data_IF_314453143286
#
_entry.id   IF_314453143286
#
_cell.length_a   1.000
_cell.length_b   1.000
_cell.length_c   1.000
_cell.angle_alpha   90.00
_cell.angle_beta   90.00
_cell.angle_gamma   90.00
#
_symmetry.space_group_name_H-M   'P 1'
#
loop_
_entity.id
_entity.type
_entity.pdbx_description
1 polymer ?
#
# COMPACT_ATOMS: atom_id res chain seq x y z
N UNK A 1 -96.12 -31.16 -25.72
CA UNK A 1 -96.33 -29.97 -25.27
C UNK A 1 -95.65 -29.05 -24.49
N UNK A 2 -95.37 -28.53 -24.94
CA UNK A 2 -94.44 -26.99 -23.76
C UNK A 2 -95.69 -26.23 -22.83
N UNK A 3 -94.97 -25.57 -21.93
CA UNK A 3 -93.57 -24.34 -21.52
C UNK A 3 -93.09 -24.76 -20.00
N UNK A 4 -92.27 -23.66 -20.18
CA UNK A 4 -92.12 -22.53 -20.02
C UNK A 4 -91.06 -21.73 -18.86
N UNK A 5 -89.89 -21.18 -19.85
CA UNK A 5 -88.81 -20.91 -19.01
C UNK A 5 -89.23 -19.51 -18.35
N UNK A 6 -88.40 -19.12 -16.91
CA UNK A 6 -88.36 -18.25 -16.13
C UNK A 6 -87.06 -17.57 -16.16
N UNK A 7 -86.55 -17.02 -16.64
CA UNK A 7 -84.96 -16.39 -16.20
C UNK A 7 -84.77 -15.60 -14.70
N UNK A 8 -84.46 -15.46 -14.15
CA UNK A 8 -83.41 -14.69 -13.19
C UNK A 8 -82.27 -14.34 -12.97
N UNK A 9 -82.08 -13.13 -13.58
CA UNK A 9 -81.13 -12.26 -13.81
C UNK A 9 -80.27 -12.10 -12.18
N UNK A 10 -79.16 -12.76 -11.86
CA UNK A 10 -78.40 -12.61 -10.88
C UNK A 10 -77.47 -10.85 -10.97
N UNK A 11 -77.59 -10.16 -10.71
CA UNK A 11 -76.26 -9.10 -11.03
C UNK A 11 -75.37 -9.42 -9.77
N UNK A 12 -73.74 -9.94 -10.38
CA UNK A 12 -73.01 -9.65 -9.25
C UNK A 12 -72.12 -8.29 -9.77
N UNK A 13 -72.00 -8.08 -8.49
CA UNK A 13 -70.82 -6.37 -8.81
C UNK A 13 -69.50 -6.84 -8.34
N UNK A 14 -68.94 -6.61 -8.95
CA UNK A 14 -67.26 -6.76 -9.31
C UNK A 14 -65.95 -5.75 -8.74
N UNK A 15 -65.94 -5.95 -7.22
CA UNK A 15 -64.81 -4.73 -6.93
C UNK A 15 -63.74 -5.01 -7.94
N UNK A 16 -63.35 -4.03 -8.45
CA UNK A 16 -61.71 -4.14 -8.98
C UNK A 16 -60.91 -3.81 -7.71
N UNK A 17 -60.27 -4.38 -7.46
CA UNK A 17 -59.05 -4.02 -6.16
C UNK A 17 -58.03 -3.25 -7.45
N UNK A 18 -57.84 -1.99 -7.78
CA UNK A 18 -56.65 -1.31 -8.69
C UNK A 18 -55.43 -1.73 -7.58
N UNK A 19 -54.32 -2.87 -7.72
CA UNK A 19 -53.31 -2.70 -6.97
C UNK A 19 -52.19 -1.64 -7.85
N UNK A 20 -51.89 -0.50 -6.80
CA UNK A 20 -50.81 0.55 -7.21
C UNK A 20 -49.81 -0.10 -6.69
N UNK A 21 -48.97 -0.98 -7.79
CA UNK A 21 -47.33 -1.13 -7.64
C UNK A 21 -46.80 0.24 -8.10
N UNK A 22 -46.19 0.65 -6.36
CA UNK A 22 -45.36 1.87 -6.77
C UNK A 22 -44.13 1.12 -7.04
N UNK A 23 -43.55 1.79 -7.99
CA UNK A 23 -41.88 1.34 -8.38
C UNK A 23 -41.34 2.49 -7.72
N UNK A 24 -40.48 1.81 -6.76
CA UNK A 24 -39.42 2.85 -6.05
C UNK A 24 -38.67 2.94 -7.05
N UNK A 25 -38.32 4.19 -7.39
CA UNK A 25 -37.54 4.61 -8.20
C UNK A 25 -35.92 4.75 -7.57
N UNK A 26 -34.98 3.79 -7.73
CA UNK A 26 -33.79 3.64 -7.28
C UNK A 26 -33.11 5.35 -7.66
N UNK A 27 -32.85 6.53 -7.26
CA UNK A 27 -32.27 7.12 -7.35
C UNK A 27 -30.94 6.72 -7.59
N UNK A 28 -30.46 7.21 -9.18
CA UNK A 28 -28.90 6.91 -9.23
C UNK A 28 -28.50 7.95 -8.78
N UNK A 29 -27.53 8.20 -8.10
CA UNK A 29 -27.19 9.49 -7.23
C UNK A 29 -25.53 9.63 -8.72
N UNK A 30 -25.87 10.77 -9.03
CA UNK A 30 -25.02 10.83 -10.54
C UNK A 30 -23.72 11.39 -9.24
N UNK A 31 -22.79 10.88 -9.74
CA UNK A 31 -21.47 11.20 -8.55
C UNK A 31 -21.30 12.56 -9.01
N UNK A 32 -21.16 13.05 -7.62
CA UNK A 32 -20.54 14.65 -7.50
C UNK A 32 -19.95 15.04 -8.42
N UNK A 33 -19.57 15.98 -9.44
CA UNK A 33 -17.81 16.25 -9.25
C UNK A 33 -17.00 16.78 -8.73
N UNK A 34 -15.89 15.91 -8.91
CA UNK A 34 -15.09 15.96 -7.76
C UNK A 34 -14.88 17.40 -7.53
N UNK A 35 -14.90 18.08 -7.14
CA UNK A 35 -14.29 19.70 -6.32
C UNK A 35 -12.63 19.45 -6.84
N UNK A 36 -12.18 20.69 -7.50
CA UNK A 36 -10.80 20.56 -8.02
C UNK A 36 -9.53 20.78 -7.28
N UNK A 37 -10.81 21.61 -6.37
CA UNK A 37 -9.98 22.45 -5.19
C UNK A 37 -9.87 21.40 -3.56
N UNK A 38 -10.41 19.74 -3.78
CA UNK A 38 -10.30 18.78 -2.80
C UNK A 38 -9.02 17.77 -3.39
N UNK A 39 -7.98 17.97 -3.86
CA UNK A 39 -7.04 16.59 -4.54
C UNK A 39 -5.90 17.16 -3.43
N UNK A 40 -5.30 16.07 -3.23
CA UNK A 40 -3.78 16.25 -2.60
C UNK A 40 -3.06 15.34 -3.09
N UNK A 41 -2.19 16.08 -3.57
CA UNK A 41 -1.29 15.17 -4.40
C UNK A 41 0.06 14.71 -3.42
N UNK A 42 0.78 13.55 -3.79
CA UNK A 42 1.74 12.74 -3.03
C UNK A 42 2.53 12.25 -4.30
N UNK A 43 3.76 12.07 -3.71
CA UNK A 43 4.84 11.84 -4.41
C UNK A 43 5.31 9.86 -3.72
N UNK A 44 5.62 9.20 -4.89
CA UNK A 44 5.72 7.99 -4.12
C UNK A 44 6.76 6.95 -4.82
N UNK A 45 6.68 5.70 -5.32
CA UNK A 45 7.97 5.02 -5.41
C UNK A 45 7.17 3.47 -6.19
N UNK A 46 7.41 2.73 -7.23
CA UNK A 46 7.52 1.47 -7.86
C UNK A 46 7.54 0.84 -6.40
N UNK A 47 7.17 0.03 -5.76
CA UNK A 47 7.31 -1.25 -4.21
C UNK A 47 6.12 -2.14 -4.43
N UNK A 48 5.29 -2.88 -4.63
CA UNK A 48 4.49 -3.69 -4.74
C UNK A 48 5.11 -4.88 -3.81
N UNK A 49 3.95 -5.13 -2.61
CA UNK A 49 2.74 -4.96 -3.21
C UNK A 49 1.66 -3.42 -2.61
N UNK A 50 3.01 -2.78 -2.16
CA UNK A 50 2.35 -1.43 -0.98
C UNK A 50 1.85 -0.31 -1.90
N UNK A 51 2.81 -0.28 -2.89
CA UNK A 51 2.37 0.71 -4.02
C UNK A 51 3.06 1.01 -4.99
N UNK A 52 2.58 1.37 -6.16
CA UNK A 52 3.33 0.70 -7.70
C UNK A 52 2.06 1.35 -8.68
N UNK A 53 2.15 1.74 -10.23
CA UNK A 53 0.79 2.68 -11.04
C UNK A 53 0.04 1.59 -11.65
N UNK A 54 0.68 0.41 -11.83
CA UNK A 54 -0.16 -0.95 -12.29
C UNK A 54 -0.60 -1.73 -11.55
N UNK A 55 -0.46 -1.27 -10.18
CA UNK A 55 -1.02 -2.67 -9.37
C UNK A 55 -2.66 -2.13 -8.83
N UNK A 56 -3.58 -3.45 -8.58
CA UNK A 56 -4.89 -3.08 -8.41
C UNK A 56 -4.94 -1.59 -6.97
N UNK A 57 -5.59 -1.21 -7.56
CA UNK A 57 -6.08 0.56 -6.46
C UNK A 57 -4.54 0.99 -5.83
N UNK A 58 -3.39 1.20 -6.78
CA UNK A 58 -2.47 1.49 -6.73
C UNK A 58 -1.38 0.93 -5.93
N UNK A 59 -2.35 -0.42 -4.75
CA UNK A 59 -1.27 -0.91 -3.84
C UNK A 59 -2.30 -0.40 -3.09
N UNK A 60 -1.69 -1.66 -1.82
CA UNK A 60 -2.12 -1.40 -0.51
C UNK A 60 -2.01 -0.77 0.92
N UNK A 61 -1.09 -0.03 0.16
CA UNK A 61 -0.83 1.44 0.80
C UNK A 61 -1.62 2.80 0.26
N UNK A 62 -1.60 2.94 -1.02
CA UNK A 62 -2.30 3.82 -1.95
C UNK A 62 -3.86 3.63 -1.43
N UNK A 63 -4.27 2.16 -1.33
CA UNK A 63 -5.74 2.15 -1.10
C UNK A 63 -6.15 2.59 -0.22
N UNK A 64 -5.35 2.21 1.56
CA UNK A 64 -5.38 2.86 2.52
C UNK A 64 -5.61 4.82 2.70
N UNK A 65 -4.53 5.21 1.75
CA UNK A 65 -4.51 6.48 1.72
C UNK A 65 -6.15 6.95 0.98
N UNK A 66 -6.18 6.66 -0.14
CA UNK A 66 -6.86 6.94 -1.18
C UNK A 66 -8.74 6.71 -0.20
N UNK A 67 -8.66 5.65 0.51
CA UNK A 67 -9.90 5.48 1.52
C UNK A 67 -9.84 6.25 2.43
N UNK A 68 -9.06 6.81 3.65
CA UNK A 68 -8.59 7.49 4.41
C UNK A 68 -9.22 9.20 3.93
N UNK A 69 -8.57 9.45 2.84
CA UNK A 69 -8.94 10.55 1.90
C UNK A 69 -9.90 11.41 1.50
N UNK A 70 -10.93 10.13 0.62
CA UNK A 70 -12.28 9.58 0.26
C UNK A 70 -13.39 10.32 1.98
N UNK A 71 -13.02 9.18 2.69
CA UNK A 71 -13.73 9.48 4.08
C UNK A 71 -13.97 10.89 4.72
N UNK A 72 -13.23 12.04 4.06
CA UNK A 72 -13.02 13.54 4.34
C UNK A 72 -13.36 14.17 2.80
N UNK A 73 -13.71 13.06 2.01
CA UNK A 73 -14.30 14.61 0.78
C UNK A 73 -13.20 14.98 -0.02
N UNK A 74 -12.19 14.36 0.06
CA UNK A 74 -10.94 14.65 -1.05
C UNK A 74 -10.73 13.61 -2.04
N UNK A 75 -9.39 13.67 -2.71
CA UNK A 75 -9.36 12.82 -3.61
C UNK A 75 -7.71 12.44 -3.59
N UNK A 76 -7.06 11.55 -3.87
CA UNK A 76 -5.27 11.26 -4.12
C UNK A 76 -5.16 11.29 -5.37
N UNK A 77 -4.34 11.92 -6.05
CA UNK A 77 -3.35 11.81 -6.75
C UNK A 77 -1.97 11.67 -6.30
N UNK A 78 -1.33 10.59 -7.03
CA UNK A 78 0.43 9.79 -6.56
C UNK A 78 0.72 9.94 -7.98
N UNK A 79 2.54 10.19 -7.71
CA UNK A 79 2.93 10.43 -8.78
C UNK A 79 3.95 9.41 -8.39
N UNK A 80 4.53 8.66 -9.31
CA UNK A 80 5.77 7.78 -8.91
C UNK A 80 7.11 7.94 -9.45
N UNK A 81 8.43 7.94 -8.89
CA UNK A 81 9.68 8.74 -9.17
C UNK A 81 10.36 7.41 -8.49
N UNK A 82 11.75 7.18 -9.10
CA UNK A 82 12.62 6.66 -8.37
C UNK A 82 12.90 7.31 -6.74
N UNK A 83 13.05 6.64 -5.47
CA UNK A 83 13.21 6.61 -4.40
C UNK A 83 13.92 8.09 -3.88
N UNK A 84 15.29 8.19 -4.21
CA UNK A 84 15.59 9.68 -4.41
C UNK A 84 15.00 10.53 -4.74
N UNK A 85 14.33 10.63 -5.74
CA UNK A 85 13.55 12.10 -6.59
C UNK A 85 12.00 12.13 -5.57
N UNK A 86 11.65 10.98 -5.31
CA UNK A 86 10.02 11.19 -4.42
C UNK A 86 10.30 11.66 -3.16
N UNK A 87 11.41 11.48 -2.46
CA UNK A 87 11.73 12.44 -1.09
C UNK A 87 12.15 13.09 -1.26
N UNK A 88 12.85 13.86 -2.34
CA UNK A 88 13.73 15.40 -2.68
C UNK A 88 12.53 16.12 -3.07
N UNK A 89 11.50 15.80 -4.41
CA UNK A 89 10.47 16.33 -4.45
C UNK A 89 10.20 17.44 -3.32
N UNK A 90 9.31 16.72 -1.84
CA UNK A 90 9.21 16.94 -0.76
C UNK A 90 9.78 17.93 -0.24
N UNK A 91 11.30 17.70 -0.26
CA UNK A 91 11.73 18.72 0.52
C UNK A 91 11.84 20.32 -0.03
N UNK A 92 11.76 20.43 -1.46
CA UNK A 92 11.55 21.55 -1.78
C UNK A 92 10.21 22.10 -2.40
N UNK A 93 10.14 23.52 -2.77
CA UNK A 93 8.91 23.45 -3.68
C UNK A 93 8.47 22.94 -4.89
N UNK A 94 6.96 22.34 -4.65
CA UNK A 94 6.58 21.07 -5.77
C UNK A 94 5.38 21.07 -4.88
N UNK A 95 4.26 20.57 -6.46
CA UNK A 95 3.08 20.30 -5.75
C UNK A 95 2.64 18.99 -4.55
N UNK A 96 3.98 18.59 -4.25
CA UNK A 96 3.71 17.05 -3.90
C UNK A 96 3.36 17.71 -2.11
N UNK A 97 2.08 17.22 -1.53
CA UNK A 97 2.27 17.54 0.35
C UNK A 97 3.29 17.32 0.86
N UNK A 98 3.47 15.76 0.66
CA UNK A 98 4.50 14.45 0.73
C UNK A 98 4.58 13.63 0.43
N UNK A 99 5.36 12.60 0.45
CA UNK A 99 5.97 10.97 0.06
C UNK A 99 5.17 9.73 0.65
N UNK A 100 5.62 8.88 0.26
CA UNK A 100 5.04 7.55 0.94
C UNK A 100 5.40 6.61 0.10
N UNK A 101 5.36 5.12 0.40
CA UNK A 101 5.42 4.79 2.37
C UNK A 101 6.57 4.87 2.78
N UNK A 102 7.27 5.05 3.63
CA UNK A 102 8.23 5.67 4.64
C UNK A 102 8.41 4.48 5.69
N UNK A 103 9.35 3.96 6.17
CA UNK A 103 9.73 3.78 7.87
C UNK A 103 10.20 4.51 8.18
N UNK A 104 9.91 5.22 9.35
CA UNK A 104 10.57 6.10 10.11
C UNK A 104 11.61 5.69 11.16
N UNK A 105 12.56 6.39 10.82
CA UNK A 105 13.46 7.03 11.59
C UNK A 105 13.67 8.52 12.47
N UNK A 106 14.21 8.36 13.48
CA UNK A 106 14.54 9.66 14.41
C UNK A 106 14.69 10.74 13.83
N UNK A 107 15.40 10.72 12.85
CA UNK A 107 16.32 12.33 11.97
C UNK A 107 14.75 12.45 10.95
N UNK A 108 14.52 11.49 10.61
CA UNK A 108 12.90 11.77 9.37
C UNK A 108 12.07 12.04 10.11
N UNK A 109 11.49 11.85 11.39
CA UNK A 109 10.65 12.57 12.48
C UNK A 109 10.91 13.99 12.65
N UNK A 110 12.34 14.39 12.94
CA UNK A 110 12.88 15.66 12.88
C UNK A 110 12.73 16.62 12.24
N UNK A 111 12.66 15.98 10.53
CA UNK A 111 12.80 16.90 9.11
C UNK A 111 11.32 16.98 8.49
N UNK A 112 10.46 16.01 9.22
CA UNK A 112 9.00 15.79 8.57
C UNK A 112 7.77 16.16 9.28
N UNK A 113 6.67 16.38 8.72
CA UNK A 113 5.52 15.40 9.76
C UNK A 113 4.94 14.79 9.07
N UNK A 114 4.71 13.96 10.30
CA UNK A 114 4.56 12.58 9.85
C UNK A 114 3.40 11.70 10.40
N UNK A 115 2.22 11.29 9.47
CA UNK A 115 1.29 10.86 9.67
C UNK A 115 0.92 9.79 11.02
N UNK A 116 -0.34 9.30 11.69
CA UNK A 116 -0.56 7.98 11.78
C UNK A 116 0.02 6.90 11.12
N UNK A 117 0.09 5.38 11.42
CA UNK A 117 1.00 4.99 10.31
C UNK A 117 -0.36 4.42 9.35
N UNK A 118 0.02 3.93 7.84
CA UNK A 118 -0.67 3.27 6.81
C UNK A 118 -0.30 2.20 6.59
N UNK A 119 0.05 1.46 7.64
CA UNK A 119 -0.02 -0.08 7.39
C UNK A 119 1.24 -0.17 8.32
N UNK A 120 1.97 -2.03 8.07
CA UNK A 120 3.22 -2.52 8.53
C UNK A 120 3.84 -3.24 7.32
N UNK A 121 5.05 -3.51 7.59
CA UNK A 121 6.28 -3.96 6.45
C UNK A 121 6.89 -5.16 7.22
N UNK A 122 7.06 -6.33 7.19
CA UNK A 122 7.86 -7.38 7.68
C UNK A 122 9.31 -7.34 7.35
N UNK A 123 10.05 -7.07 7.73
CA UNK A 123 11.31 -6.16 7.33
C UNK A 123 12.60 -7.52 7.70
N UNK A 124 13.22 -8.00 6.92
CA UNK A 124 14.01 -9.18 6.97
C UNK A 124 14.90 -9.39 6.01
N UNK A 125 15.67 -10.75 6.18
CA UNK A 125 16.81 -10.48 5.15
C UNK A 125 16.10 -12.35 4.29
N UNK A 126 16.14 -11.68 2.84
CA UNK A 126 16.23 -12.88 1.70
C UNK A 126 17.92 -13.22 1.30
N UNK A 127 18.53 -14.44 0.85
CA UNK A 127 19.76 -15.35 0.97
C UNK A 127 19.42 -16.18 -0.48
N UNK A 128 20.69 -17.00 -0.65
CA UNK A 128 20.53 -17.58 -1.79
C UNK A 128 20.59 -19.06 -0.94
N UNK A 129 20.01 -19.93 -1.88
CA UNK A 129 18.97 -21.02 -1.21
C UNK A 129 20.32 -22.50 -0.92
N UNK A 130 21.47 -22.26 -1.72
CA UNK A 130 22.10 -23.04 -1.81
C UNK A 130 23.47 -21.99 -0.64
N UNK A 131 23.26 -21.44 0.09
CA UNK A 131 24.29 -20.84 1.17
C UNK A 131 23.58 -20.31 2.13
N UNK A 132 22.75 -21.00 3.11
CA UNK A 132 22.12 -20.69 4.15
C UNK A 132 22.86 -19.78 5.37
N UNK A 133 21.86 -18.60 5.37
CA UNK A 133 22.28 -17.90 6.94
C UNK A 133 21.82 -18.34 8.15
N UNK A 134 22.60 -18.01 9.08
CA UNK A 134 22.05 -18.31 10.54
C UNK A 134 22.37 -16.97 11.03
N UNK A 135 21.68 -16.28 12.20
CA UNK A 135 22.11 -15.22 12.43
C UNK A 135 20.95 -15.49 14.10
N UNK A 136 21.69 -15.04 15.28
CA UNK A 136 20.94 -14.65 16.13
C UNK A 136 20.72 -13.27 16.83
N UNK A 137 21.88 -12.87 16.56
CA UNK A 137 22.04 -11.00 17.22
C UNK A 137 22.03 -10.04 15.66
N UNK A 138 22.39 -9.03 16.26
CA UNK A 138 22.93 -8.04 14.94
C UNK A 138 24.21 -8.44 14.80
N UNK A 139 25.28 -8.83 15.99
CA UNK A 139 26.74 -9.17 15.58
C UNK A 139 26.83 -10.20 15.02
N UNK A 140 26.47 -10.99 14.47
CA UNK A 140 25.99 -11.95 13.65
C UNK A 140 26.38 -11.55 12.36
N UNK A 141 25.75 -10.62 12.02
CA UNK A 141 25.52 -9.73 10.72
C UNK A 141 26.82 -9.64 10.47
N UNK A 142 27.49 -8.58 11.05
CA UNK A 142 28.74 -8.53 10.57
C UNK A 142 30.02 -8.58 9.84
N UNK A 143 29.66 -10.31 9.36
CA UNK A 143 30.44 -11.39 8.58
C UNK A 143 29.90 -11.14 7.58
N UNK A 144 28.96 -10.11 7.10
CA UNK A 144 27.83 -10.59 5.96
C UNK A 144 27.98 -9.15 5.30
N UNK A 145 28.39 -8.53 3.85
CA UNK A 145 28.39 -7.71 3.01
C UNK A 145 26.78 -7.84 3.06
N UNK A 146 25.84 -6.98 3.04
CA UNK A 146 24.08 -7.02 3.22
C UNK A 146 23.72 -5.90 2.28
N UNK A 147 23.01 -6.42 1.06
CA UNK A 147 22.57 -5.99 -0.56
C UNK A 147 21.41 -5.00 0.29
N UNK A 148 21.93 -3.42 0.15
CA UNK A 148 20.53 -2.10 0.79
C UNK A 148 20.12 -1.48 -0.31
N UNK A 149 18.86 -1.05 0.13
CA UNK A 149 18.32 0.16 -1.35
C UNK A 149 18.91 1.20 -0.57
N UNK A 150 19.83 2.39 -1.43
CA UNK A 150 19.89 3.40 -1.33
C UNK A 150 19.10 4.20 -0.78
N UNK A 151 19.41 4.93 0.13
CA UNK A 151 18.16 5.91 0.59
C UNK A 151 16.91 5.45 1.66
N UNK A 152 16.97 4.51 1.66
CA UNK A 152 16.10 3.45 2.77
C UNK A 152 16.36 3.33 4.14
N UNK A 153 15.59 3.58 4.99
CA UNK A 153 15.42 3.61 6.03
C UNK A 153 15.42 2.53 6.60
N UNK A 154 16.82 1.67 7.42
CA UNK A 154 16.25 -0.14 7.60
C UNK A 154 15.44 0.06 9.55
N UNK A 155 16.54 -0.68 10.09
CA UNK A 155 15.99 -0.23 11.68
C UNK A 155 17.05 0.69 12.46
N UNK A 156 17.10 1.01 13.38
CA UNK A 156 17.71 1.95 14.00
C UNK A 156 18.87 1.34 14.42
N UNK A 157 18.83 0.33 14.94
CA UNK A 157 19.93 -0.78 15.01
C UNK A 157 20.88 -1.31 14.07
N UNK A 158 20.51 -1.35 12.96
CA UNK A 158 21.04 -1.87 11.74
C UNK A 158 22.05 -0.21 10.90
N UNK A 159 21.22 0.59 10.99
CA UNK A 159 21.36 1.52 10.07
C UNK A 159 22.63 2.58 10.88
N UNK A 160 22.21 2.31 12.75
CA UNK A 160 23.42 2.75 13.56
C UNK A 160 24.77 1.83 12.83
N UNK A 161 24.57 0.77 12.87
CA UNK A 161 25.69 -0.03 12.67
C UNK A 161 26.48 0.21 11.52
N UNK A 162 25.47 0.18 10.54
CA UNK A 162 26.11 1.16 9.05
C UNK A 162 27.19 2.45 9.26
N UNK A 163 26.29 3.17 10.24
CA UNK A 163 27.02 4.48 10.02
C UNK A 163 28.38 4.41 11.09
N UNK A 164 28.60 3.36 11.82
CA UNK A 164 29.67 3.32 13.07
C UNK A 164 30.40 2.14 11.98
N UNK A 165 30.86 2.49 10.85
CA UNK A 165 31.39 0.92 10.53
C UNK A 165 31.38 -0.77 10.43
N UNK A 166 30.32 -0.86 11.81
CA UNK A 166 30.31 -2.27 12.44
C UNK A 166 29.33 -2.92 11.54
N UNK A 167 28.95 -2.80 10.31
CA UNK A 167 27.78 -3.41 9.31
C UNK A 167 28.15 -2.64 7.90
N UNK A 168 28.78 -3.61 7.05
CA UNK A 168 29.42 -3.72 5.59
C UNK A 168 27.79 -3.46 4.49
N UNK A 169 27.47 -2.74 3.70
CA UNK A 169 26.49 -2.65 2.76
C UNK A 169 26.83 -2.67 1.68
N UNK A 170 26.19 -2.93 1.00
CA UNK A 170 26.50 -3.00 -1.04
C UNK A 170 25.26 -2.58 -1.12
N UNK A 171 25.08 -1.03 -1.70
CA UNK A 171 23.57 -0.46 -2.47
C UNK A 171 23.38 -0.61 -3.46
N UNK A 172 21.79 -0.93 -3.48
CA UNK A 172 21.34 -0.63 -4.93
C UNK A 172 20.17 0.21 -5.01
N UNK A 173 19.88 0.33 -6.53
CA UNK A 173 18.70 1.63 -6.52
C UNK A 173 17.31 1.01 -6.17
N UNK A 174 17.04 -0.20 -6.21
CA UNK A 174 15.52 -0.74 -6.02
C UNK A 174 15.94 -2.26 -5.28
N UNK A 175 15.22 -2.67 -4.87
CA UNK A 175 15.03 -4.15 -4.03
C UNK A 175 14.88 -5.40 -5.60
N UNK A 176 14.56 -5.10 -6.57
CA UNK A 176 15.09 -5.94 -7.74
C UNK A 176 16.49 -6.39 -7.88
N UNK A 177 16.77 -4.80 -7.94
CA UNK A 177 18.63 -5.29 -8.63
C UNK A 177 19.19 -5.95 -7.23
N UNK A 178 19.00 -5.54 -6.32
CA UNK A 178 19.75 -6.35 -4.84
C UNK A 178 19.13 -7.93 -4.79
N UNK A 179 18.30 -8.22 -5.46
CA UNK A 179 17.38 -9.72 -5.48
C UNK A 179 18.50 -10.18 -6.79
N UNK A 180 18.22 -9.70 -7.54
CA UNK A 180 19.29 -9.55 -9.00
C UNK A 180 21.31 -10.12 -8.47
N UNK A 181 21.84 -9.57 -7.58
CA UNK A 181 22.95 -9.58 -7.18
C UNK A 181 23.05 -11.00 -6.41
N UNK A 182 21.73 -11.04 -5.10
CA UNK A 182 21.76 -12.11 -4.35
C UNK A 182 21.71 -13.46 -5.70
N UNK A 183 20.72 -13.38 -6.43
CA UNK A 183 20.31 -14.53 -7.45
C UNK A 183 22.09 -14.72 -7.52
N UNK A 184 22.91 -13.85 -8.56
CA UNK A 184 24.03 -13.94 -8.79
C UNK A 184 25.33 -14.22 -7.64
N UNK A 185 24.80 -14.58 -6.65
CA UNK A 185 26.27 -14.80 -5.49
C UNK A 185 27.08 -13.98 -4.65
N UNK A 186 26.87 -12.29 -5.34
CA UNK A 186 27.55 -11.13 -5.20
C UNK A 186 27.40 -10.50 -4.03
N UNK A 187 26.39 -10.95 -3.22
CA UNK A 187 25.71 -10.68 -1.41
C UNK A 187 25.22 -11.76 -1.05
N UNK A 188 25.71 -12.14 0.06
CA UNK A 188 25.34 -13.36 0.76
C UNK A 188 23.43 -13.08 1.56
N UNK A 189 23.46 -11.54 1.80
CA UNK A 189 22.06 -11.46 2.23
C UNK A 189 21.95 -9.84 1.19
N UNK A 190 20.20 -9.84 1.52
CA UNK A 190 19.78 -8.67 1.19
C UNK A 190 18.54 -7.93 2.04
N UNK A 191 18.65 -7.44 2.45
CA UNK A 191 17.73 -6.52 3.53
C UNK A 191 16.53 -5.97 2.71
N UNK A 192 15.42 -6.66 3.08
CA UNK A 192 13.91 -6.49 2.23
C UNK A 192 13.19 -6.90 2.93
N UNK A 193 12.14 -6.09 2.48
CA UNK A 193 10.27 -6.22 3.09
C UNK A 193 9.83 -7.86 2.34
N UNK A 194 8.95 -8.30 3.09
CA UNK A 194 8.35 -10.02 3.10
C UNK A 194 7.55 -9.94 1.96
N UNK A 195 6.76 -9.16 2.37
CA UNK A 195 5.82 -8.50 0.69
C UNK A 195 6.33 -8.56 -0.20
N UNK A 196 7.61 -7.07 0.03
CA UNK A 196 7.85 -6.92 -1.34
C UNK A 196 8.84 -8.30 -2.23
N UNK A 197 9.89 -8.93 -1.42
CA UNK A 197 10.64 -10.04 -1.57
C UNK A 197 9.45 -11.09 -2.28
N UNK A 198 8.46 -11.67 -2.08
CA UNK A 198 7.20 -12.13 -2.04
C UNK A 198 6.78 -11.71 -3.64
N UNK A 199 6.31 -10.33 -3.57
CA UNK A 199 5.55 -9.95 -4.48
C UNK A 199 6.95 -9.95 -5.87
N UNK A 200 7.47 -9.68 -5.63
CA UNK A 200 9.05 -9.55 -7.01
C UNK A 200 9.38 -11.14 -7.46
N UNK A 201 9.96 -11.81 -6.31
CA UNK A 201 9.71 -13.68 -7.10
C UNK A 201 8.88 -14.18 -7.58
N UNK A 202 7.22 -13.96 -7.34
CA UNK A 202 6.55 -14.57 -8.00
C UNK A 202 5.80 -13.70 -9.51
N UNK A 203 5.57 -12.51 -9.48
CA UNK A 203 5.43 -11.73 -10.45
C UNK A 203 6.33 -10.78 -11.51
N UNK A 204 7.95 -10.89 -10.99
CA UNK A 204 8.62 -9.66 -11.95
C UNK A 204 9.09 -10.72 -12.79
N UNK A 205 9.18 -10.44 -14.23
CA UNK A 205 9.53 -11.62 -15.46
C UNK A 205 11.09 -12.07 -15.28
N UNK A 206 12.11 -10.93 -14.54
CA UNK A 206 13.54 -11.35 -14.52
C UNK A 206 13.98 -11.89 -13.70
N UNK A 207 12.86 -12.11 -12.54
CA UNK A 207 13.05 -12.51 -11.13
C UNK A 207 12.48 -14.04 -10.56
N UNK A 208 11.37 -14.20 -11.68
CA UNK A 208 10.56 -15.68 -11.16
C UNK A 208 11.22 -16.63 -11.79
N UNK A 209 11.86 -16.72 -12.92
CA UNK A 209 13.08 -17.67 -13.29
C UNK A 209 14.38 -18.07 -11.95
N UNK A 210 14.24 -16.50 -11.51
CA UNK A 210 15.47 -16.89 -10.22
C UNK A 210 14.79 -17.34 -8.83
N UNK A 211 13.48 -17.40 -8.52
CA UNK A 211 13.07 -17.90 -7.44
C UNK A 211 13.19 -18.95 -6.87
N UNK A 212 13.74 -20.24 -7.79
CA UNK A 212 14.46 -21.77 -7.04
C UNK A 212 15.31 -21.04 -5.73
N UNK A 213 16.49 -20.18 -6.72
CA UNK A 213 17.65 -19.76 -5.62
C UNK A 213 17.29 -18.92 -4.74
N UNK A 214 16.27 -18.09 -4.14
CA UNK A 214 16.28 -17.08 -3.50
C UNK A 214 15.34 -18.01 -2.30
N UNK A 215 15.74 -17.21 -0.94
CA UNK A 215 14.94 -17.86 0.17
C UNK A 215 14.47 -16.68 0.97
N UNK A 216 13.77 -16.36 1.46
CA UNK A 216 13.39 -15.44 2.48
C UNK A 216 13.87 -16.14 4.19
N UNK A 217 14.34 -15.30 5.13
CA UNK A 217 15.02 -15.98 6.17
C UNK A 217 13.54 -16.00 6.97
N UNK A 218 13.10 -16.97 7.91
CA UNK A 218 11.31 -17.08 8.67
C UNK A 218 11.47 -16.00 10.22
N UNK A 219 13.22 -15.96 10.75
CA UNK A 219 13.49 -14.57 11.24
C UNK A 219 12.90 -12.95 10.56
N UNK A 220 12.07 -12.48 11.16
CA UNK A 220 12.37 -10.84 10.78
C UNK A 220 13.24 -10.23 11.79
N UNK A 221 13.73 -9.13 11.38
CA UNK A 221 14.22 -8.29 11.72
C UNK A 221 13.30 -7.64 13.05
N UNK A 222 12.55 -6.86 12.05
CA UNK A 222 11.47 -5.69 12.57
C UNK A 222 10.02 -5.95 11.98
N UNK A 223 8.78 -6.07 12.10
CA UNK A 223 7.83 -5.59 11.23
C UNK A 223 7.42 -3.94 11.68
N UNK A 224 7.96 -3.30 10.88
CA UNK A 224 8.06 -1.58 10.67
C UNK A 224 6.25 -1.33 10.36
N UNK A 225 6.24 0.07 11.06
CA UNK A 225 5.21 0.56 10.49
C UNK A 225 5.68 1.23 9.11
N UNK A 226 4.29 1.32 8.42
CA UNK A 226 4.59 2.79 7.51
C UNK A 226 3.79 3.66 7.65
N UNK A 227 4.52 5.29 6.93
CA UNK A 227 3.86 6.11 6.93
C UNK A 227 4.28 7.13 5.64
N UNK A 228 3.46 8.27 5.78
CA UNK A 228 3.57 9.34 4.99
C UNK A 228 4.29 10.31 5.54
N UNK A 229 5.14 11.16 5.01
CA UNK A 229 5.93 12.04 5.47
C UNK A 229 5.81 13.10 4.70
N UNK A 230 5.11 14.38 5.21
CA UNK A 230 4.77 15.80 5.21
C UNK A 230 5.66 16.87 4.81
N UNK A 231 5.68 17.74 4.28
CA UNK A 231 6.46 19.06 4.09
C UNK A 231 6.04 19.64 5.28
N UNK A 232 7.33 20.27 6.13
CA UNK A 232 7.20 20.73 7.51
C UNK A 232 6.76 22.22 7.56
N UNK A 233 5.61 22.86 6.64
CA UNK A 233 5.10 23.75 6.40
C UNK A 233 3.15 23.69 6.46
N UNK A 234 3.03 25.01 6.48
CA UNK A 234 1.50 25.18 7.02
C UNK A 234 0.51 24.25 6.02
N UNK A 235 0.80 24.02 4.70
CA UNK A 235 -0.32 23.04 4.00
C UNK A 235 0.19 21.20 4.22
N UNK A 236 1.88 21.31 4.32
CA UNK A 236 1.83 19.50 5.07
C UNK A 236 0.62 19.63 5.87
N UNK A 237 1.01 20.32 7.48
CA UNK A 237 0.26 20.33 8.56
C UNK A 237 -1.68 20.07 8.25
N UNK A 238 -1.90 20.79 7.36
CA UNK A 238 -3.23 21.12 6.77
C UNK A 238 -3.58 19.35 6.37
N UNK A 239 -2.68 19.05 5.64
CA UNK A 239 -2.91 17.79 4.53
C UNK A 239 -2.97 17.16 5.93
N UNK A 240 -1.69 16.51 6.72
CA UNK A 240 -1.24 15.93 7.64
C UNK A 240 -2.98 15.12 8.45
N UNK A 241 -3.21 16.67 8.77
CA UNK A 241 -4.58 16.33 9.93
C UNK A 241 -6.03 15.70 9.16
N UNK A 242 -6.11 15.94 7.52
CA UNK A 242 -6.77 15.73 6.59
C UNK A 242 -6.35 14.02 6.96
N UNK A 243 -5.44 13.74 6.25
CA UNK A 243 -4.87 11.81 6.40
C UNK A 243 -5.14 11.38 7.78
N UNK A 244 -4.81 12.32 8.82
CA UNK A 244 -5.01 11.44 10.27
C UNK A 244 -6.70 11.13 10.88
N UNK A 245 -7.66 12.49 10.42
CA UNK A 245 -8.72 12.34 10.22
C UNK A 245 -9.09 11.36 9.80
N UNK A 246 -8.97 10.85 8.43
CA UNK A 246 -9.57 9.64 7.49
C UNK A 246 -8.99 8.82 8.22
N UNK A 247 -7.74 8.45 8.32
CA UNK A 247 -7.58 7.21 9.06
C UNK A 247 -7.94 6.94 10.15
N UNK A 248 -8.82 7.90 11.21
CA UNK A 248 -9.47 7.35 12.11
C UNK A 248 -10.85 6.63 12.03
N UNK A 249 -11.11 6.73 10.69
CA UNK A 249 -13.00 6.51 9.97
C UNK A 249 -12.76 5.20 9.37
N UNK A 250 -11.99 4.82 9.14
CA UNK A 250 -11.54 3.50 8.21
C UNK A 250 -11.11 2.29 8.89
N UNK A 251 -11.65 1.39 8.53
CA UNK A 251 -10.47 -0.07 8.92
C UNK A 251 -9.75 -0.21 8.56
N UNK A 252 -7.99 0.01 8.87
CA UNK A 252 -6.80 0.28 7.58
C UNK A 252 -6.88 -0.96 7.47
N UNK A 253 -6.43 -2.05 8.50
CA UNK A 253 -6.30 -3.86 8.07
C UNK A 253 -7.34 -3.99 7.17
N UNK A 254 -8.45 -3.95 7.70
CA UNK A 254 -9.73 -4.63 6.48
C UNK A 254 -8.95 -3.95 4.96
N UNK A 255 -8.89 -2.69 4.82
CA UNK A 255 -8.32 -2.80 3.67
C UNK A 255 -7.07 -2.65 3.20
N UNK A 256 -5.95 -3.03 3.95
CA UNK A 256 -4.68 -3.41 3.84
C UNK A 256 -5.13 -5.21 2.94
N UNK A 257 -5.48 -5.70 4.21
CA UNK A 257 -5.81 -7.29 3.77
C UNK A 257 -6.55 -7.26 2.15
N UNK A 258 -7.98 -6.55 1.87
CA UNK A 258 -8.61 -6.78 0.84
C UNK A 258 -7.66 -6.22 -0.32
N UNK A 259 -6.78 -5.26 -0.37
CA UNK A 259 -5.64 -4.67 -1.33
C UNK A 259 -4.63 -6.06 -1.69
N UNK A 260 -4.17 -6.26 0.01
CA UNK A 260 -3.06 -7.48 -0.67
C UNK A 260 -3.43 -8.70 -0.87
N UNK A 261 -4.65 -9.54 -0.49
CA UNK A 261 -5.69 -10.16 -1.39
C UNK A 261 -5.69 -10.48 -2.77
N UNK A 262 -6.39 -9.35 -3.25
CA UNK A 262 -6.42 -8.92 -4.84
C UNK A 262 -5.52 -8.81 -5.86
N UNK A 263 -4.43 -8.79 -4.94
CA UNK A 263 -2.72 -8.77 -5.66
C UNK A 263 -2.31 -10.28 -5.98
N UNK A 264 -2.79 -11.16 -5.16
CA UNK A 264 -2.42 -12.56 -4.96
C UNK A 264 -3.41 -13.39 -5.75
N UNK A 265 -4.32 -13.25 -6.75
CA UNK A 265 -5.63 -13.73 -7.13
C UNK A 265 -5.27 -14.19 -9.14
N UNK A 266 -3.95 -13.72 -9.25
CA UNK A 266 -3.82 -13.37 -10.79
C UNK A 266 -2.59 -14.84 -11.20
#
# INVERSE_FOLDING_TARGET
>A
MRPGVHFLAAWVGGLAMLLCCGAAAAGSASPVPADPTRVIRLSSLEWPPYTGASLPRHGATTAVIAAALASMGYRLEVAYFPWSRATALVRHDSPFAGYYPEYLSADLAREFLVSDPIGTGPLGFAYHAAAPVRWDSMADLSKYRIGVVEGYVNTEQFDTRVRQGKQMVDPAVNDKQNLRKLAAGRVPLVLIDRRVYAHLVLNDADLRPLAPLLRFHPRLLEDKKLYICFRPNAEGERVRTIVNAGLKRIDIEAVLAAALGAGGAN
#
